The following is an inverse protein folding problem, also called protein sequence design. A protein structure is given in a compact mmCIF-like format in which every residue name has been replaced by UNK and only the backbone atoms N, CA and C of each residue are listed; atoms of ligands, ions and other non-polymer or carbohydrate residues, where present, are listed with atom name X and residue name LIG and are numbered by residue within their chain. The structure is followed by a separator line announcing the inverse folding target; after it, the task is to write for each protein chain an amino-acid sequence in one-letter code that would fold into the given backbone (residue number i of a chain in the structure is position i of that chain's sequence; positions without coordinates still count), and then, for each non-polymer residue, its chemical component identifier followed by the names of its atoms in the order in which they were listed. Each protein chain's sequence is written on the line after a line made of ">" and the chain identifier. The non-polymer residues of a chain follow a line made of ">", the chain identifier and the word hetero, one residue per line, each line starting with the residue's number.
data_IF_782618891851
#
_entry.id   IF_782618891851
#
_cell.length_a   1.000
_cell.length_b   1.000
_cell.length_c   1.000
_cell.angle_alpha   90.00
_cell.angle_beta   90.00
_cell.angle_gamma   90.00
#
_symmetry.space_group_name_H-M   'P 1'
#
loop_
_entity.id
_entity.type
_entity.pdbx_description
1 polymer ?
#
# COMPACT_ATOMS: atom_id res chain seq x y z
N UNK A 1 26.66 -31.46 1.07
CA UNK A 1 25.96 -31.38 2.25
C UNK A 1 26.01 -30.06 2.78
N UNK A 2 24.98 -29.54 3.61
CA UNK A 2 24.61 -28.29 4.15
C UNK A 2 24.16 -27.34 3.09
N UNK A 3 22.92 -27.38 2.33
CA UNK A 3 22.03 -26.62 2.42
C UNK A 3 21.05 -25.77 3.33
N UNK A 4 21.88 -25.35 4.00
CA UNK A 4 21.48 -24.15 5.53
C UNK A 4 20.12 -23.17 4.76
N UNK A 5 18.58 -23.95 4.64
CA UNK A 5 17.31 -23.70 4.93
C UNK A 5 17.82 -22.75 5.90
N UNK A 6 18.30 -21.61 6.03
CA UNK A 6 17.21 -20.53 7.23
C UNK A 6 15.81 -20.51 7.30
N UNK A 7 16.05 -20.93 8.74
CA UNK A 7 14.38 -20.91 9.48
C UNK A 7 14.25 -19.55 9.08
N UNK A 8 13.46 -19.69 7.71
CA UNK A 8 12.24 -18.17 7.88
C UNK A 8 11.25 -17.68 9.26
N UNK A 9 11.73 -16.79 10.00
CA UNK A 9 10.88 -16.65 10.74
C UNK A 9 9.29 -16.58 10.48
N UNK A 10 8.17 -17.79 11.11
CA UNK A 10 7.21 -17.61 10.90
C UNK A 10 6.26 -16.65 11.79
N UNK A 11 5.85 -15.94 10.78
CA UNK A 11 4.40 -14.71 11.24
C UNK A 11 3.20 -15.92 10.93
N UNK A 12 2.22 -15.33 11.43
CA UNK A 12 1.01 -16.44 11.17
C UNK A 12 0.44 -15.23 10.55
N UNK A 13 -0.30 -16.12 9.67
CA UNK A 13 -1.65 -15.00 9.01
C UNK A 13 -3.09 -15.35 9.35
N UNK A 14 -3.19 -16.47 10.31
CA UNK A 14 -4.58 -16.93 11.03
C UNK A 14 -5.16 -15.84 11.29
N UNK A 15 -4.63 -14.33 12.01
CA UNK A 15 -5.25 -13.74 12.41
C UNK A 15 -6.03 -12.71 11.25
N UNK A 16 -5.84 -12.83 9.94
CA UNK A 16 -6.42 -12.56 8.76
C UNK A 16 -7.35 -13.25 8.12
N UNK A 17 -7.70 -14.76 8.65
CA UNK A 17 -8.47 -15.67 8.51
C UNK A 17 -7.52 -16.47 7.13
N UNK A 18 -6.32 -16.45 7.29
CA UNK A 18 -5.65 -17.54 6.32
C UNK A 18 -5.19 -18.40 7.18
N UNK A 19 -5.49 -19.55 6.32
CA UNK A 19 -5.76 -20.81 7.29
C UNK A 19 -4.49 -22.18 7.29
N UNK A 20 -3.67 -21.80 6.05
CA UNK A 20 -2.31 -22.35 5.38
C UNK A 20 -1.22 -21.06 5.31
N UNK A 21 0.12 -22.35 5.61
CA UNK A 21 1.38 -22.00 5.62
C UNK A 21 1.88 -21.84 4.28
N UNK A 22 1.52 -22.20 2.96
CA UNK A 22 2.10 -21.69 1.66
C UNK A 22 1.77 -20.20 1.00
N UNK A 23 2.57 -19.72 1.78
CA UNK A 23 3.19 -18.15 1.99
C UNK A 23 4.33 -17.63 1.82
N UNK A 24 4.87 -16.57 0.93
CA UNK A 24 6.14 -16.33 1.03
C UNK A 24 6.61 -15.11 1.83
N UNK A 25 7.67 -14.92 2.69
CA UNK A 25 7.74 -13.51 3.46
C UNK A 25 8.84 -13.05 3.27
N UNK A 26 9.14 -11.70 3.28
CA UNK A 26 9.72 -11.00 3.10
C UNK A 26 11.05 -11.17 1.90
N UNK A 27 10.47 -12.04 0.77
CA UNK A 27 11.55 -12.25 -0.29
C UNK A 27 12.10 -10.89 -0.76
N UNK A 28 13.31 -10.74 -1.27
CA UNK A 28 14.24 -9.75 -1.83
C UNK A 28 13.45 -9.50 -3.39
N UNK A 29 13.76 -8.39 -3.56
CA UNK A 29 13.18 -8.13 -4.85
C UNK A 29 13.74 -8.60 -6.32
N UNK A 30 15.15 -9.74 -6.14
CA UNK A 30 15.26 -10.60 -6.72
C UNK A 30 14.82 -11.95 -6.68
N UNK A 31 14.15 -12.61 -5.83
CA UNK A 31 13.50 -13.19 -5.97
C UNK A 31 12.15 -13.19 -6.30
N UNK A 32 11.48 -11.87 -6.13
CA UNK A 32 9.94 -11.42 -6.43
C UNK A 32 10.01 -10.99 -7.95
N UNK A 33 11.27 -10.60 -8.40
CA UNK A 33 11.28 -10.96 -10.35
C UNK A 33 11.65 -11.97 -10.65
N UNK A 34 12.49 -12.92 -9.88
CA UNK A 34 12.84 -13.98 -10.97
C UNK A 34 11.25 -15.10 -10.91
N UNK A 35 10.21 -15.12 -9.86
CA UNK A 35 8.97 -15.64 -9.58
C UNK A 35 8.51 -14.98 -10.66
N UNK A 36 8.40 -13.80 -10.83
CA UNK A 36 7.03 -13.33 -11.59
C UNK A 36 7.56 -13.34 -12.98
N UNK A 37 8.87 -13.44 -13.80
CA UNK A 37 9.24 -14.31 -14.62
C UNK A 37 8.85 -15.98 -14.91
N UNK A 38 9.15 -16.37 -14.27
CA UNK A 38 8.91 -17.98 -13.78
C UNK A 38 7.03 -18.06 -13.89
N UNK A 39 6.38 -17.25 -13.35
CA UNK A 39 5.12 -17.40 -13.76
C UNK A 39 4.76 -17.24 -14.67
N UNK A 40 5.26 -16.46 -15.51
CA UNK A 40 5.11 -15.64 -16.97
C UNK A 40 4.00 -14.27 -16.55
N UNK A 41 4.14 -13.67 -15.62
CA UNK A 41 3.39 -12.48 -14.99
C UNK A 41 4.14 -11.20 -15.75
N UNK A 42 5.08 -11.56 -16.32
CA UNK A 42 6.08 -9.98 -17.04
C UNK A 42 6.95 -10.55 -17.33
N UNK A 43 7.54 -9.30 -17.84
CA UNK A 43 9.20 -9.63 -19.06
C UNK A 43 10.18 -8.89 -18.40
N UNK A 44 11.23 -9.27 -18.23
CA UNK A 44 12.44 -8.04 -18.16
C UNK A 44 12.62 -7.77 -19.35
N UNK A 45 12.82 -5.99 -19.06
CA UNK A 45 12.95 -5.23 -19.85
C UNK A 45 14.60 -5.28 -20.56
N UNK A 46 15.20 -4.40 -21.52
CA UNK A 46 16.79 -4.49 -22.14
C UNK A 46 17.58 -3.90 -21.05
N UNK A 47 16.91 -2.87 -19.65
CA UNK A 47 17.43 -2.31 -18.67
C UNK A 47 17.55 -3.33 -17.43
N UNK A 48 17.08 -4.65 -17.53
CA UNK A 48 17.08 -5.41 -16.56
C UNK A 48 15.62 -5.01 -15.35
N UNK A 49 15.15 -4.39 -15.86
CA UNK A 49 13.53 -3.62 -15.12
C UNK A 49 12.85 -4.74 -15.31
N UNK A 50 11.81 -5.28 -14.39
CA UNK A 50 10.25 -6.05 -14.54
C UNK A 50 9.54 -5.00 -15.02
N UNK A 51 8.69 -5.29 -16.20
CA UNK A 51 7.65 -4.95 -17.25
C UNK A 51 6.65 -5.88 -16.76
N UNK A 52 5.29 -5.32 -16.31
CA UNK A 52 4.66 -6.10 -15.56
C UNK A 52 2.96 -5.64 -16.49
N UNK A 53 1.46 -6.36 -16.88
CA UNK A 53 0.62 -5.74 -17.44
C UNK A 53 -0.44 -6.22 -16.00
N UNK A 54 -0.70 -4.90 -15.79
CA UNK A 54 -1.98 -4.79 -14.54
C UNK A 54 -3.25 -5.03 -15.28
N UNK A 55 -3.44 -5.89 -16.04
CA UNK A 55 -4.85 -5.91 -17.09
C UNK A 55 -5.54 -5.07 -17.33
N UNK A 56 -6.82 -5.24 -17.13
CA UNK A 56 -7.82 -4.05 -17.16
C UNK A 56 -7.62 -3.11 -17.08
N UNK A 57 -7.50 -2.75 -15.50
CA UNK A 57 -7.14 -1.49 -15.38
C UNK A 57 -5.72 -0.71 -14.96
N UNK A 58 -5.75 -0.12 -15.57
CA UNK A 58 -4.14 0.15 -15.96
C UNK A 58 -3.92 1.88 -15.56
N UNK A 59 -4.69 2.39 -14.12
CA UNK A 59 -5.01 3.57 -13.85
C UNK A 59 -5.92 3.44 -12.20
N UNK A 60 -6.03 4.28 -11.86
CA UNK A 60 -6.69 4.34 -10.55
C UNK A 60 -8.29 4.02 -10.80
N UNK A 61 -9.15 3.90 -10.47
CA UNK A 61 -10.66 3.38 -10.29
C UNK A 61 -11.38 4.38 -9.14
N UNK A 62 -11.56 5.47 -9.36
CA UNK A 62 -12.29 7.04 -8.11
C UNK A 62 -13.73 6.00 -7.47
N UNK A 63 -14.41 5.78 -8.61
CA UNK A 63 -15.97 5.26 -8.67
C UNK A 63 -15.84 3.59 -7.52
N UNK A 64 -14.96 3.12 -7.53
CA UNK A 64 -14.93 1.85 -6.51
C UNK A 64 -13.91 1.86 -5.82
N UNK A 65 -13.69 3.34 -4.83
CA UNK A 65 -13.13 3.82 -3.87
C UNK A 65 -14.02 3.69 -2.52
N UNK A 66 -14.12 3.02 -1.96
CA UNK A 66 -14.90 2.75 -0.75
C UNK A 66 -14.08 3.02 0.97
N UNK A 67 -15.03 3.40 1.31
CA UNK A 67 -15.12 3.41 3.02
C UNK A 67 -15.64 3.20 3.86
N UNK A 68 -15.48 2.12 4.92
CA UNK A 68 -16.85 1.74 5.59
C UNK A 68 -16.99 2.54 6.39
N UNK A 69 -18.35 2.80 6.76
CA UNK A 69 -19.13 3.96 7.41
C UNK A 69 -19.24 3.00 8.84
N UNK A 70 -18.19 3.16 9.87
CA UNK A 70 -18.67 2.51 10.99
C UNK A 70 -18.26 3.79 12.12
N UNK A 71 -18.37 3.66 13.16
CA UNK A 71 -18.38 4.45 14.30
C UNK A 71 -17.07 5.35 14.40
N UNK A 72 -16.00 5.12 13.71
CA UNK A 72 -14.61 6.06 13.58
C UNK A 72 -15.01 6.95 12.79
N UNK A 73 -15.91 6.36 11.29
CA UNK A 73 -15.79 7.28 10.38
C UNK A 73 -16.61 8.20 10.02
N UNK A 74 -17.77 7.64 10.47
CA UNK A 74 -19.25 8.12 10.43
C UNK A 74 -19.71 9.61 10.79
N UNK A 75 -18.86 10.27 11.57
CA UNK A 75 -18.97 11.82 11.83
C UNK A 75 -17.91 12.49 11.42
N UNK A 76 -17.04 11.93 10.92
CA UNK A 76 -15.38 12.69 10.67
C UNK A 76 -15.19 12.23 9.08
N UNK A 77 -15.87 11.71 7.87
CA UNK A 77 -15.46 11.98 6.81
C UNK A 77 -16.58 12.62 6.03
N UNK A 78 -15.85 12.90 4.98
CA UNK A 78 -16.43 14.12 4.24
C UNK A 78 -17.26 13.21 3.06
N UNK A 79 -18.32 12.60 3.17
CA UNK A 79 -19.14 11.83 2.56
C UNK A 79 -19.74 12.58 1.55
N UNK A 80 -19.40 11.73 0.03
CA UNK A 80 -20.01 12.29 -1.32
C UNK A 80 -19.61 11.38 -2.55
N UNK A 81 -19.42 11.78 -3.56
CA UNK A 81 -18.72 11.18 -4.68
C UNK A 81 -17.48 10.52 -5.10
N UNK A 82 -16.80 11.39 -4.12
CA UNK A 82 -15.44 11.06 -3.56
C UNK A 82 -14.89 10.20 -2.57
N UNK A 83 -15.85 10.19 -1.75
CA UNK A 83 -16.05 9.06 -0.36
C UNK A 83 -17.17 8.34 -0.27
N UNK A 84 -17.07 7.54 -0.90
CA UNK A 84 -18.58 6.73 -1.25
C UNK A 84 -18.34 5.78 0.20
N UNK A 85 -19.42 5.57 0.67
CA UNK A 85 -19.93 4.52 1.95
C UNK A 85 -19.71 3.51 1.59
N UNK A 86 -19.48 2.60 2.73
CA UNK A 86 -19.38 0.71 2.58
C UNK A 86 -20.11 0.44 3.53
N UNK A 87 -21.18 -0.63 3.63
CA UNK A 87 -21.46 -1.04 4.67
C UNK A 87 -20.56 -1.99 5.79
N UNK A 88 -20.65 -2.03 7.08
CA UNK A 88 -19.78 -2.49 7.71
C UNK A 88 -20.03 -3.98 7.56
N UNK A 89 -21.19 -4.88 7.42
CA UNK A 89 -21.46 -5.91 7.63
C UNK A 89 -21.38 -6.44 6.04
N UNK A 90 -21.44 -5.69 4.69
CA UNK A 90 -21.34 -5.81 3.86
C UNK A 90 -19.45 -6.21 3.11
N UNK A 91 -18.66 -5.05 3.92
CA UNK A 91 -17.28 -5.19 4.07
C UNK A 91 -16.96 -6.88 4.71
N UNK A 92 -17.66 -7.00 5.75
CA UNK A 92 -17.29 -8.45 6.40
C UNK A 92 -17.53 -9.65 6.01
N UNK A 93 -18.50 -9.67 5.09
CA UNK A 93 -19.03 -11.08 3.83
C UNK A 93 -17.96 -10.73 2.68
N UNK A 94 -17.69 -9.29 2.30
CA UNK A 94 -16.73 -10.08 0.99
C UNK A 94 -15.09 -9.88 1.53
N UNK A 95 -14.81 -9.36 2.48
CA UNK A 95 -13.59 -9.83 3.21
C UNK A 95 -13.21 -11.08 3.75
N UNK A 96 -14.42 -12.16 3.67
CA UNK A 96 -14.35 -13.38 4.12
C UNK A 96 -14.65 -14.22 2.86
N UNK A 97 -15.09 -14.04 1.68
CA UNK A 97 -15.06 -14.25 0.03
C UNK A 97 -13.37 -13.75 -0.16
N UNK A 98 -13.22 -13.24 -0.09
CA UNK A 98 -11.60 -12.69 -0.62
C UNK A 98 -10.79 -13.80 -0.09
N UNK A 99 -10.55 -14.06 1.46
CA UNK A 99 -9.83 -14.82 2.48
C UNK A 99 -10.35 -16.30 1.91
N UNK A 100 -11.46 -16.52 1.78
CA UNK A 100 -11.47 -18.29 1.25
C UNK A 100 -11.10 -18.16 -0.28
N UNK A 101 -10.86 -16.83 -1.20
CA UNK A 101 -10.39 -17.26 -2.44
C UNK A 101 -8.42 -17.30 -2.12
N UNK A 102 -8.31 -16.35 -1.16
CA UNK A 102 -6.66 -16.41 -1.00
C UNK A 102 -6.07 -17.44 -0.22
N UNK A 103 -7.16 -18.57 0.60
CA UNK A 103 -6.83 -19.51 0.79
C UNK A 103 -6.61 -20.75 -0.35
N UNK A 104 -6.70 -20.17 -1.18
CA UNK A 104 -6.58 -21.71 -2.24
C UNK A 104 -5.50 -20.82 -2.98
N UNK A 105 -4.44 -20.07 -2.37
CA UNK A 105 -2.97 -19.61 -3.58
C UNK A 105 -1.86 -19.64 -2.64
N UNK A 106 -1.47 -19.16 -3.09
CA UNK A 106 0.17 -18.95 -3.08
C UNK A 106 0.23 -17.34 -2.61
N UNK A 107 0.85 -17.39 -1.83
CA UNK A 107 0.90 -15.61 -1.00
C UNK A 107 1.86 -15.13 -0.75
N UNK A 108 2.46 -13.91 -1.17
CA UNK A 108 3.39 -12.79 -0.78
C UNK A 108 3.51 -12.35 0.32
N UNK A 109 3.70 -12.06 1.32
CA UNK A 109 3.88 -10.88 2.68
C UNK A 109 5.18 -10.51 2.51
N UNK A 110 4.75 -8.94 3.10
CA UNK A 110 6.03 -8.11 3.45
C UNK A 110 5.36 -7.14 4.76
N UNK A 111 6.18 -7.21 5.39
CA UNK A 111 6.04 -5.95 6.71
C UNK A 111 7.16 -4.81 6.38
N UNK A 112 6.09 -3.37 6.06
CA UNK A 112 6.99 -2.34 5.52
C UNK A 112 6.20 -1.13 6.40
N UNK A 113 6.74 -0.03 6.94
CA UNK A 113 5.99 1.15 7.27
C UNK A 113 6.20 2.16 6.45
N UNK A 114 4.81 2.72 6.43
CA UNK A 114 4.71 4.39 6.11
C UNK A 114 5.22 5.20 7.11
N UNK A 115 5.68 6.41 6.94
CA UNK A 115 6.11 7.71 7.67
C UNK A 115 7.04 7.32 7.82
N UNK A 116 8.29 8.38 7.40
CA UNK A 116 10.05 8.25 8.04
C UNK A 116 10.18 9.11 9.59
N UNK A 117 9.55 9.63 9.66
CA UNK A 117 9.17 10.40 11.57
C UNK A 117 8.54 9.20 12.08
N UNK A 118 9.81 8.59 13.43
CA UNK A 118 9.46 8.07 13.62
C UNK A 118 7.82 7.99 14.84
N UNK A 119 7.74 8.98 15.25
CA UNK A 119 6.61 9.55 16.22
C UNK A 119 5.41 9.28 15.10
N UNK A 120 5.00 9.49 13.61
CA UNK A 120 4.56 9.54 12.90
C UNK A 120 4.25 7.87 12.47
N UNK A 121 4.86 6.98 12.67
CA UNK A 121 5.08 5.74 11.85
C UNK A 121 4.09 4.65 12.05
N UNK A 122 3.81 4.49 11.07
CA UNK A 122 2.78 3.33 10.78
C UNK A 122 2.82 2.22 9.66
N UNK A 123 2.93 0.79 10.74
CA UNK A 123 3.33 -0.38 10.73
C UNK A 123 2.43 -1.38 9.46
N UNK A 124 2.85 -1.77 8.57
CA UNK A 124 1.58 -1.80 7.51
C UNK A 124 2.43 -3.65 7.48
N UNK A 125 1.10 -4.51 6.70
CA UNK A 125 1.28 -6.20 6.62
C UNK A 125 0.71 -5.95 5.22
N UNK A 126 1.56 -6.02 4.14
CA UNK A 126 0.90 -6.84 2.75
C UNK A 126 0.71 -7.50 2.44
N UNK A 127 -0.02 -7.97 2.21
CA UNK A 127 -0.88 -9.47 1.64
C UNK A 127 -1.28 -9.44 0.37
N UNK A 128 -0.23 -10.46 -0.44
CA UNK A 128 -0.61 -9.99 -2.06
C UNK A 128 -0.76 -11.91 -2.26
N UNK A 129 -1.61 -11.78 -3.30
CA UNK A 129 -0.98 -13.45 -4.27
C UNK A 129 -0.37 -12.98 -5.31
N UNK A 130 0.03 -12.04 -5.56
CA UNK A 130 1.20 -11.98 -6.67
C UNK A 130 2.77 -11.42 -6.25
N UNK A 131 3.33 -11.54 -6.68
CA UNK A 131 5.12 -11.65 -6.92
C UNK A 131 4.75 -9.99 -6.66
N UNK A 132 4.85 -9.86 -8.18
CA UNK A 132 5.34 -7.95 -8.76
C UNK A 132 4.63 -6.91 -7.43
N UNK A 133 3.02 -7.37 -7.32
CA UNK A 133 2.53 -6.45 -6.33
C UNK A 133 3.49 -6.22 -5.06
N UNK A 134 4.33 -7.18 -4.19
CA UNK A 134 4.99 -7.47 -3.21
C UNK A 134 6.36 -6.53 -3.31
N UNK A 135 6.81 -6.77 -4.56
CA UNK A 135 7.60 -6.10 -5.14
C UNK A 135 6.96 -4.27 -5.34
N UNK A 136 6.26 -4.21 -5.43
CA UNK A 136 5.79 -3.01 -5.54
C UNK A 136 6.12 -2.26 -4.18
N UNK A 137 5.26 -3.00 -3.12
CA UNK A 137 4.91 -2.78 -1.62
C UNK A 137 6.59 -2.62 -1.45
N UNK A 138 7.29 -3.30 -1.85
CA UNK A 138 9.15 -3.39 -1.38
C UNK A 138 9.45 -1.81 -1.97
N UNK A 139 9.47 -1.45 -3.10
CA UNK A 139 9.56 -0.48 -3.66
C UNK A 139 8.84 1.03 -2.92
N UNK A 140 7.88 1.11 -2.84
CA UNK A 140 6.97 1.98 -1.99
C UNK A 140 6.78 2.66 -0.80
N UNK A 141 7.07 1.19 -0.12
CA UNK A 141 7.08 1.81 1.55
C UNK A 141 8.32 1.52 1.90
N UNK A 142 8.39 2.21 3.30
CA UNK A 142 9.72 2.41 3.87
C UNK A 142 10.15 0.74 4.30
N UNK A 143 11.47 0.52 4.31
CA UNK A 143 11.86 -0.85 4.63
C UNK A 143 12.17 -1.06 6.44
N UNK A 144 11.54 -2.23 6.84
CA UNK A 144 12.27 -2.25 8.27
C UNK A 144 13.52 -2.94 8.35
N UNK A 145 14.59 -2.25 8.94
CA UNK A 145 15.69 -3.05 9.34
C UNK A 145 14.99 -4.95 9.69
N UNK A 146 16.51 -5.49 9.92
CA UNK A 146 16.79 -7.25 10.54
C UNK A 146 15.88 -6.54 11.84
N UNK A 147 16.24 -5.88 12.76
CA UNK A 147 15.76 -5.81 13.85
C UNK A 147 14.68 -4.99 14.62
N UNK A 148 14.11 -4.28 13.78
CA UNK A 148 12.56 -4.12 13.73
C UNK A 148 11.76 -4.96 13.65
N UNK A 149 12.19 -5.93 12.35
CA UNK A 149 11.61 -7.15 11.96
C UNK A 149 11.47 -7.80 13.09
N UNK A 150 12.33 -7.94 14.23
CA UNK A 150 12.47 -9.26 15.55
C UNK A 150 10.73 -8.72 16.48
N UNK A 151 10.32 -7.81 16.52
CA UNK A 151 8.78 -7.57 17.11
C UNK A 151 8.17 -6.63 15.92
N UNK A 152 8.10 -6.93 15.07
CA UNK A 152 7.19 -6.07 14.10
C UNK A 152 5.76 -6.60 14.54
N UNK A 153 4.71 -5.78 15.04
CA UNK A 153 3.04 -5.91 14.82
C UNK A 153 2.86 -4.79 14.01
N UNK A 154 2.08 -5.49 12.84
CA UNK A 154 1.68 -4.20 11.75
C UNK A 154 0.44 -3.61 12.67
N UNK A 155 0.14 -2.79 12.34
CA UNK A 155 -1.08 -1.50 12.96
C UNK A 155 -2.06 -1.51 11.62
N UNK A 156 -1.71 -1.69 10.20
CA UNK A 156 -2.29 -1.61 9.13
C UNK A 156 -2.61 -2.78 8.53
N UNK A 157 -3.09 -3.37 7.70
CA UNK A 157 -2.92 -4.92 6.38
C UNK A 157 -3.56 -3.99 5.50
N UNK A 158 -2.93 -4.49 4.26
CA UNK A 158 -3.02 -4.12 2.63
C UNK A 158 -3.33 -5.79 2.59
N UNK A 159 -4.43 -6.33 2.07
CA UNK A 159 -4.99 -7.50 1.73
C UNK A 159 -5.52 -6.86 0.29
N UNK A 160 -4.59 -7.83 -0.89
CA UNK A 160 -4.07 -7.10 -2.28
C UNK A 160 -4.90 -8.92 -2.71
N UNK A 161 -5.58 -8.68 -4.03
CA UNK A 161 -6.27 -9.83 -4.65
C UNK A 161 -7.03 -9.43 -6.44
N UNK A 162 -6.08 -8.93 -6.47
CA UNK A 162 -6.45 -8.75 -8.09
C UNK A 162 -6.72 -9.35 -8.90
N UNK A 163 -6.89 -10.96 -8.69
CA UNK A 163 -7.90 -11.81 -9.57
C UNK A 163 -9.03 -12.45 -8.85
N UNK A 164 -9.36 -11.67 -7.50
CA UNK A 164 -10.89 -12.16 -7.44
C UNK A 164 -11.76 -11.05 -7.85
N UNK A 165 -12.61 -11.33 -8.15
CA UNK A 165 -13.54 -10.67 -8.76
C UNK A 165 -15.33 -10.04 -8.01
N UNK A 166 -15.16 -9.37 -7.47
CA UNK A 166 -17.04 -9.34 -6.67
C UNK A 166 -18.05 -9.17 -7.93
N UNK A 167 -19.15 -10.17 -6.98
CA UNK A 167 -20.28 -9.84 -7.58
C UNK A 167 -21.10 -8.39 -7.79
N UNK A 168 -21.06 -7.69 -7.97
CA UNK A 168 -21.79 -6.13 -7.72
C UNK A 168 -23.16 -6.33 -7.40
N UNK A 169 -24.12 -7.52 -7.46
CA UNK A 169 -25.73 -7.09 -7.21
C UNK A 169 -25.68 -7.83 -5.60
N UNK A 170 -24.81 -9.00 -5.40
CA UNK A 170 -24.92 -8.94 -4.03
C UNK A 170 -23.37 -8.50 -2.76
N UNK A 171 -22.49 -7.86 -3.40
CA UNK A 171 -21.18 -7.76 -2.84
C UNK A 171 -20.89 -6.35 -2.10
N UNK A 172 -21.96 -5.34 -2.73
CA UNK A 172 -22.41 -4.03 -2.69
C UNK A 172 -21.15 -3.07 -3.12
N UNK A 173 -20.44 -3.73 -4.14
CA UNK A 173 -19.11 -2.82 -5.01
C UNK A 173 -20.14 -2.34 -6.43
N UNK A 174 -19.89 -1.45 -6.73
CA UNK A 174 -20.12 -1.08 -8.30
C UNK A 174 -19.86 -2.06 -9.73
N UNK A 175 -18.68 -2.70 -8.95
CA UNK A 175 -18.38 -3.56 -10.44
C UNK A 175 -17.68 -4.50 -9.75
N UNK A 176 -16.91 -5.13 -10.67
CA UNK A 176 -16.02 -6.25 -10.13
C UNK A 176 -14.98 -6.59 -9.41
N UNK A 177 -13.92 -5.01 -9.36
CA UNK A 177 -13.12 -4.38 -8.89
C UNK A 177 -13.61 -3.44 -7.87
N UNK A 178 -13.10 -3.48 -7.14
CA UNK A 178 -12.91 -2.22 -5.48
C UNK A 178 -11.37 -2.17 -5.09
N UNK A 179 -11.60 -0.92 -3.99
CA UNK A 179 -10.66 -0.78 -3.23
C UNK A 179 -11.44 -0.13 -1.78
N UNK A 180 -11.31 -0.68 -0.80
CA UNK A 180 -12.08 -0.29 0.19
C UNK A 180 -11.18 -0.59 2.10
N UNK A 181 -11.44 1.04 2.74
CA UNK A 181 -10.30 1.22 3.48
C UNK A 181 -11.46 0.73 5.01
N UNK A 182 -11.18 0.32 5.77
CA UNK A 182 -12.06 -0.21 6.85
C UNK A 182 -10.97 0.40 8.19
N UNK A 183 -11.62 1.88 8.98
CA UNK A 183 -10.57 2.15 9.94
C UNK A 183 -10.79 1.04 11.39
N UNK A 184 -11.70 0.78 11.11
CA UNK A 184 -12.44 0.02 12.83
C UNK A 184 -11.23 -1.52 12.72
N UNK A 185 -11.17 -1.85 11.65
CA UNK A 185 -10.21 -3.43 11.38
C UNK A 185 -9.16 -2.82 10.60
N UNK A 186 -8.45 -1.29 10.25
CA UNK A 186 -7.23 -1.18 10.04
C UNK A 186 -6.76 -1.92 8.67
N UNK A 187 -8.01 -2.22 7.93
CA UNK A 187 -7.99 -2.89 6.53
C UNK A 187 -7.70 -2.21 5.45
N UNK A 188 -7.29 -2.14 4.29
CA UNK A 188 -6.96 -1.31 3.08
C UNK A 188 -7.34 -2.91 2.37
N UNK A 189 -8.71 -3.33 1.69
CA UNK A 189 -9.01 -4.29 1.03
C UNK A 189 -9.03 -4.03 -0.50
N UNK A 190 -8.54 -4.35 -1.46
CA UNK A 190 -7.74 -4.20 -3.18
C UNK A 190 -8.48 -5.71 -3.61
N UNK A 191 -9.54 -6.03 -4.53
CA UNK A 191 -10.07 -6.79 -5.48
C UNK A 191 -9.67 -6.65 -6.94
N UNK A 192 -10.11 -7.41 -8.33
CA UNK A 192 -10.82 -7.26 -9.14
C UNK A 192 -9.60 -6.44 -9.91
N UNK A 193 -8.58 -5.87 -10.01
CA UNK A 193 -7.58 -4.56 -10.32
C UNK A 193 -6.37 -5.20 -9.81
N UNK A 194 -5.48 -5.09 -11.24
CA UNK A 194 -3.74 -5.06 -10.85
C UNK A 194 -3.19 -3.67 -10.77
N UNK A 195 -3.92 -2.92 -10.94
CA UNK A 195 -3.31 -1.44 -11.05
C UNK A 195 -2.54 -1.04 -9.18
N UNK A 196 -0.90 -1.04 -9.46
CA UNK A 196 -0.83 -0.84 -8.15
C UNK A 196 -0.27 0.15 -7.00
N UNK A 197 -1.26 1.67 -8.05
CA UNK A 197 -1.17 2.58 -7.35
C UNK A 197 -2.74 2.39 -6.37
N UNK A 198 -3.46 1.49 -6.66
CA UNK A 198 -4.40 1.60 -5.20
C UNK A 198 -3.66 0.85 -3.89
N UNK A 199 -2.05 0.07 -3.87
CA UNK A 199 -2.02 -0.21 -2.56
C UNK A 199 -1.24 0.72 -2.23
N UNK A 200 -0.52 1.96 -2.78
CA UNK A 200 -0.08 3.22 -2.30
C UNK A 200 -1.20 3.73 -1.87
N UNK A 201 -2.30 4.23 -2.86
CA UNK A 201 -2.78 5.59 -2.31
C UNK A 201 -3.97 4.87 -1.38
N UNK A 202 -4.29 3.83 -0.89
CA UNK A 202 -5.24 3.41 -0.18
C UNK A 202 -4.32 3.44 1.19
N UNK A 203 -3.29 3.37 1.57
CA UNK A 203 -2.26 3.75 2.51
C UNK A 203 -2.08 5.44 2.90
N UNK A 204 -2.22 5.94 1.58
CA UNK A 204 -1.92 7.67 1.95
C UNK A 204 -3.45 8.02 2.11
N UNK A 205 -5.17 7.23 1.85
CA UNK A 205 -6.07 8.00 1.77
C UNK A 205 -6.34 7.69 3.44
N UNK A 206 -5.68 6.15 3.87
CA UNK A 206 -5.19 6.11 5.76
C UNK A 206 -4.93 7.25 6.07
N UNK A 207 -3.76 7.61 5.85
CA UNK A 207 -2.64 8.54 6.14
C UNK A 207 -3.48 9.87 6.58
N UNK A 208 -4.16 10.66 5.49
CA UNK A 208 -5.32 11.46 4.87
C UNK A 208 -5.71 11.86 6.27
N UNK A 209 -6.72 10.62 6.86
CA UNK A 209 -7.60 10.76 8.04
C UNK A 209 -7.19 10.94 9.03
N UNK A 210 -5.88 10.03 9.30
CA UNK A 210 -5.30 9.55 10.83
C UNK A 210 -4.50 10.39 11.29
N UNK A 211 -3.80 11.32 10.52
CA UNK A 211 -2.88 12.16 10.67
C UNK A 211 -3.52 13.75 11.22
N UNK A 212 -4.62 14.34 10.56
CA UNK A 212 -5.14 15.31 10.68
C UNK A 212 -6.01 15.20 12.21
N UNK A 213 -6.73 13.91 12.44
CA UNK A 213 -7.92 13.83 13.37
C UNK A 213 -6.85 13.32 14.48
N UNK A 214 -5.96 12.53 14.83
CA UNK A 214 -5.28 11.77 15.71
C UNK A 214 -4.25 12.43 16.12
N UNK A 215 -2.94 13.05 15.52
CA UNK A 215 -1.73 13.20 15.27
C UNK A 215 -1.49 14.84 15.43
N UNK A 216 -2.66 15.49 14.84
CA UNK A 216 -2.36 16.67 14.13
C UNK A 216 -1.04 17.58 13.58
N UNK A 217 -1.36 16.34 12.94
CA UNK A 217 -0.06 16.81 11.37
C UNK A 217 -1.35 17.26 9.88
N UNK A 218 -0.39 17.86 9.17
CA UNK A 218 -0.92 18.64 8.10
C UNK A 218 -0.63 16.94 6.77
N UNK A 219 -1.16 16.26 6.38
CA UNK A 219 -0.94 15.16 5.34
C UNK A 219 -0.76 16.28 4.01
N UNK A 220 -0.22 15.87 3.04
CA UNK A 220 0.19 16.82 2.41
C UNK A 220 0.56 15.57 0.63
N UNK A 221 -0.14 16.39 -0.42
CA UNK A 221 0.28 15.27 -1.12
C UNK A 221 1.10 16.35 -2.38
N UNK A 222 2.41 16.56 -2.34
CA UNK A 222 3.27 17.31 -2.53
C UNK A 222 4.53 16.47 -2.97
N UNK A 223 5.77 17.03 -3.94
CA UNK A 223 6.92 16.66 -3.88
C UNK A 223 7.26 17.47 -2.91
N UNK A 224 8.76 16.79 -2.30
CA UNK A 224 9.73 17.90 -1.51
C UNK A 224 10.80 17.83 -1.15
N UNK A 225 11.83 19.53 -1.48
CA UNK A 225 13.39 18.84 -1.22
C UNK A 225 14.16 19.68 -0.42
N UNK A 226 15.23 19.69 -0.23
CA UNK A 226 15.92 20.37 0.73
C UNK A 226 16.91 21.22 0.08
N UNK A 227 17.56 22.11 0.25
CA UNK A 227 18.21 23.04 -0.08
C UNK A 227 20.09 22.94 0.78
N UNK A 228 20.76 23.29 0.14
CA UNK A 228 22.23 23.18 0.95
C UNK A 228 22.27 23.69 2.37
N UNK A 229 21.22 25.07 2.73
CA UNK A 229 21.54 25.61 3.88
C UNK A 229 20.03 24.92 4.31
N UNK A 230 19.65 23.77 4.03
CA UNK A 230 18.65 23.08 5.04
C UNK A 230 16.92 23.91 4.78
N UNK A 231 16.91 24.67 3.88
CA UNK A 231 15.51 25.26 3.23
C UNK A 231 14.45 24.51 2.46
N UNK A 232 13.85 23.92 2.74
CA UNK A 232 13.07 22.74 2.37
C UNK A 232 11.61 23.88 1.52
N UNK A 233 11.75 22.93 0.58
CA UNK A 233 10.93 23.71 -0.49
C UNK A 233 9.78 21.92 -0.73
N UNK A 234 8.11 22.81 -1.06
CA UNK A 234 7.14 21.86 -0.86
C UNK A 234 6.63 22.48 -2.29
N UNK A 235 5.80 21.45 -3.50
CA UNK A 235 5.61 21.84 -4.68
C UNK A 235 4.44 20.81 -4.70
N UNK A 236 2.85 21.74 -4.40
CA UNK A 236 1.42 21.18 -4.72
C UNK A 236 1.29 21.15 -6.34
N UNK A 237 0.56 20.32 -6.81
CA UNK A 237 -0.02 19.36 -8.14
C UNK A 237 -0.58 18.31 -8.57
N UNK A 238 -1.62 18.32 -9.56
CA UNK A 238 -1.77 17.56 -9.99
C UNK A 238 -0.63 16.20 -10.88
N UNK A 239 -1.25 15.39 -11.33
CA UNK A 239 -0.35 14.25 -12.22
C UNK A 239 -0.10 15.03 -13.00
N UNK A 240 0.96 14.88 -13.60
CA UNK A 240 1.05 15.87 -15.22
C UNK A 240 1.81 17.23 -15.05
N UNK A 241 1.39 17.96 -13.45
CA UNK A 241 1.92 19.10 -13.55
C UNK A 241 3.37 19.48 -13.16
N UNK A 242 4.39 18.78 -13.10
CA UNK A 242 5.69 19.38 -12.85
C UNK A 242 6.34 19.24 -11.44
N UNK A 243 5.48 18.97 -11.11
CA UNK A 243 5.95 18.22 -9.56
C UNK A 243 7.05 17.30 -9.43
N UNK A 244 7.15 16.03 -10.12
CA UNK A 244 8.60 15.73 -9.98
C UNK A 244 9.59 16.17 -10.43
N UNK A 245 9.58 16.77 -12.23
CA UNK A 245 10.04 17.13 -12.33
C UNK A 245 11.17 18.57 -12.10
N UNK A 246 10.09 19.05 -11.21
CA UNK A 246 10.64 20.65 -10.68
C UNK A 246 11.41 20.00 -9.25
N UNK A 247 11.30 18.85 -8.62
CA UNK A 247 11.53 18.26 -7.08
C UNK A 247 13.11 17.63 -7.38
N UNK A 248 13.14 17.21 -8.51
CA UNK A 248 14.71 16.59 -8.95
C UNK A 248 15.06 17.59 -9.29
N UNK A 249 15.70 18.99 -8.44
CA UNK A 249 17.09 19.21 -8.99
C UNK A 249 18.11 18.70 -8.96
N UNK A 250 19.04 19.26 -9.50
CA UNK A 250 20.58 18.29 -8.92
C UNK A 250 20.59 19.10 -7.79
N UNK A 251 20.83 20.70 -7.70
CA UNK A 251 21.10 21.53 -6.14
C UNK A 251 20.45 20.90 -4.71
N UNK A 252 19.45 20.06 -5.19
CA UNK A 252 18.84 19.96 -3.74
C UNK A 252 18.64 18.27 -3.78
N UNK A 253 18.28 18.38 -1.99
CA UNK A 253 18.16 16.91 -2.15
C UNK A 253 16.79 16.44 -1.98
N UNK A 254 16.45 15.55 -2.50
CA UNK A 254 15.01 15.03 -2.51
C UNK A 254 14.68 14.09 -1.23
N UNK A 255 13.41 14.99 -0.64
CA UNK A 255 12.73 13.99 0.12
C UNK A 255 11.66 13.02 -0.11
N UNK A 256 10.78 13.33 -1.10
CA UNK A 256 9.91 12.85 -1.87
C UNK A 256 9.30 13.46 -2.75
N UNK A 257 8.65 12.12 -3.83
CA UNK A 257 7.81 12.85 -4.92
C UNK A 257 6.43 13.17 -4.55
N UNK A 258 5.52 12.93 -3.64
CA UNK A 258 4.15 12.96 -3.77
C UNK A 258 3.43 12.77 -2.62
N UNK A 259 4.16 12.32 -1.40
CA UNK A 259 3.57 12.00 -0.14
C UNK A 259 4.17 12.41 1.30
N UNK A 260 3.76 13.34 1.81
CA UNK A 260 4.58 14.21 2.82
C UNK A 260 3.80 14.12 4.18
N UNK A 261 4.38 14.14 5.45
CA UNK A 261 3.17 15.12 6.70
C UNK A 261 4.38 15.95 6.77
N UNK A 262 3.34 17.30 7.79
CA UNK A 262 4.08 18.51 8.67
C UNK A 262 3.69 18.77 9.86
N UNK A 263 4.62 18.02 10.61
CA UNK A 263 4.15 17.81 11.93
C UNK A 263 3.99 19.20 12.50
N UNK A 264 3.87 19.53 14.33
CA UNK A 264 4.12 20.61 15.02
C UNK A 264 5.52 20.91 15.22
N UNK A 265 6.22 20.23 15.35
CA UNK A 265 7.97 20.32 15.48
C UNK A 265 8.25 21.07 14.15
N UNK A 266 7.63 21.75 12.99
CA UNK A 266 7.97 22.16 11.82
C UNK A 266 8.55 21.21 10.81
N UNK A 267 9.07 20.02 10.90
CA UNK A 267 9.34 18.72 10.22
C UNK A 267 8.52 18.03 9.10
N UNK A 268 9.06 18.51 7.98
CA UNK A 268 8.46 17.99 6.73
C UNK A 268 9.16 16.27 6.87
N UNK A 269 8.65 15.30 6.50
CA UNK A 269 9.16 14.05 6.63
C UNK A 269 8.49 13.05 5.42
N UNK A 270 8.54 12.05 4.46
CA UNK A 270 8.07 11.37 3.51
C UNK A 270 7.60 10.22 4.12
N UNK A 271 6.47 10.04 3.79
CA UNK A 271 5.30 8.64 4.01
C UNK A 271 6.36 7.79 3.11
N UNK A 272 6.89 7.24 2.24
CA UNK A 272 7.15 6.53 1.42
C UNK A 272 8.61 6.58 1.31
N UNK A 273 8.92 5.30 0.89
CA UNK A 273 9.96 4.45 0.62
C UNK A 273 11.05 4.09 -1.08
N UNK A 274 10.58 5.33 -2.06
CA UNK A 274 10.50 5.07 -2.76
C UNK A 274 9.63 5.54 -3.79
N UNK A 275 9.32 5.99 -5.42
CA UNK A 275 8.84 6.65 -6.09
C UNK A 275 7.61 5.71 -6.98
N UNK A 276 7.15 6.60 -7.73
CA UNK A 276 6.34 6.16 -8.65
C UNK A 276 6.00 7.36 -9.47
N UNK A 277 6.66 7.26 -10.53
CA UNK A 277 7.15 8.00 -11.54
C UNK A 277 6.19 7.85 -13.00
#
# INVERSE_FOLDING_TARGET
>A
MNNSKKKKKSISLKTYGITHDRFNYQLSPSELHAITLEKGMGREASSGALAVNTGEFTGRSPKDRFIVKDAITKDKIWWGDINIPFEPSQFDALYDKVIDYLNEKELFVRDCYACADHNYRIDIRVINEYPWSNMFAYNMFIRPTKEELKNFEPEWTVVNAPGFRANAEVDGTRQHNFAILNFTKKIALIGGTGYTGEIKKGIFSALNFILPVEKNTMPMHCSANVGPSGDTAIFFGLSGTGKTTLSTDASRKLIGDDEHGWNNENAVFNFEGGCYA
#
